data_IF_778074418673
#
_entry.id   IF_778074418673
#
_cell.length_a   1.000
_cell.length_b   1.000
_cell.length_c   1.000
_cell.angle_alpha   90.00
_cell.angle_beta   90.00
_cell.angle_gamma   90.00
#
_symmetry.space_group_name_H-M   'P 1'
#
loop_
_entity.id
_entity.type
_entity.pdbx_description
1 polymer ?
#
# COMPACT_ATOMS: atom_id res chain seq x y z
N UNK A 1 -20.15 28.69 -7.82
CA UNK A 1 -20.49 27.66 -7.86
C UNK A 1 -19.00 27.32 -7.36
N UNK A 2 -18.55 26.30 -6.44
CA UNK A 2 -16.70 25.44 -6.94
C UNK A 2 -17.23 24.48 -7.48
N UNK A 3 -16.79 23.88 -8.98
CA UNK A 3 -16.51 23.35 -10.12
C UNK A 3 -16.35 22.06 -9.19
N UNK A 4 -16.98 21.03 -8.58
CA UNK A 4 -16.87 19.52 -8.21
C UNK A 4 -16.33 19.05 -9.23
N UNK A 5 -14.35 18.87 -9.23
CA UNK A 5 -13.81 17.70 -10.20
C UNK A 5 -14.03 16.30 -9.76
N UNK A 6 -14.73 16.13 -10.49
CA UNK A 6 -15.06 14.17 -10.92
C UNK A 6 -14.11 13.79 -10.94
N UNK A 7 -13.65 13.00 -10.05
CA UNK A 7 -12.01 12.29 -10.24
C UNK A 7 -12.94 10.78 -11.21
N UNK A 8 -11.56 11.08 -12.42
CA UNK A 8 -12.13 9.46 -13.39
C UNK A 8 -11.93 8.07 -12.67
N UNK A 9 -12.76 7.10 -12.70
CA UNK A 9 -12.78 6.20 -12.27
C UNK A 9 -11.64 5.01 -12.95
N UNK A 10 -10.54 4.80 -12.02
CA UNK A 10 -9.17 3.87 -12.37
C UNK A 10 -10.10 2.65 -13.03
N UNK A 11 -9.74 2.49 -13.95
CA UNK A 11 -10.09 0.91 -14.50
C UNK A 11 -9.37 0.27 -13.50
N UNK A 12 -10.00 -0.83 -13.05
CA UNK A 12 -9.79 -1.93 -11.97
C UNK A 12 -8.94 -2.98 -12.45
N UNK A 13 -9.61 -2.99 -13.91
CA UNK A 13 -8.63 -4.18 -14.70
C UNK A 13 -7.79 -4.02 -15.74
N UNK A 14 -6.48 -4.73 -15.32
CA UNK A 14 -5.30 -4.55 -16.25
C UNK A 14 -5.46 -5.21 -17.61
N UNK A 15 -6.61 -5.07 -18.15
CA UNK A 15 -6.71 -5.39 -19.40
C UNK A 15 -5.74 -5.33 -20.65
N UNK A 16 -4.49 -4.61 -20.36
CA UNK A 16 -3.42 -4.08 -21.18
C UNK A 16 -2.66 -5.65 -20.64
N UNK A 17 -2.42 -6.00 -19.44
CA UNK A 17 -1.34 -7.18 -19.20
C UNK A 17 -1.93 -8.42 -20.02
N UNK A 18 -3.15 -8.40 -19.90
CA UNK A 18 -3.91 -9.69 -20.74
C UNK A 18 -3.83 -9.82 -21.69
N UNK A 19 -4.29 -8.21 -22.39
CA UNK A 19 -3.74 -8.40 -24.14
C UNK A 19 -2.43 -8.78 -24.40
N UNK A 20 -1.50 -8.20 -23.72
CA UNK A 20 0.35 -8.40 -23.90
C UNK A 20 0.80 -9.73 -23.62
N UNK A 21 0.20 -10.56 -23.13
CA UNK A 21 0.45 -11.73 -22.80
C UNK A 21 -0.26 -13.02 -23.67
N UNK A 22 -1.28 -12.36 -24.32
CA UNK A 22 -2.13 -13.34 -25.42
C UNK A 22 -2.76 -14.51 -24.14
N UNK A 23 -3.87 -15.15 -25.09
CA UNK A 23 -4.70 -15.63 -23.85
C UNK A 23 -4.28 -17.28 -24.31
N UNK A 24 -3.37 -17.25 -24.75
CA UNK A 24 -2.65 -18.41 -25.25
C UNK A 24 -1.47 -18.62 -24.49
N UNK A 25 -0.54 -17.58 -23.90
CA UNK A 25 0.07 -18.45 -22.61
C UNK A 25 -0.29 -18.37 -21.54
N UNK A 26 -1.31 -17.72 -20.98
CA UNK A 26 -2.05 -17.98 -20.27
C UNK A 26 -2.56 -19.12 -19.74
N UNK A 27 -3.48 -19.84 -21.06
CA UNK A 27 -3.68 -21.25 -21.05
C UNK A 27 -2.59 -21.83 -20.97
N UNK A 28 -1.72 -21.71 -21.60
CA UNK A 28 -0.58 -22.81 -20.89
C UNK A 28 0.46 -23.10 -19.94
N UNK A 29 0.32 -21.75 -19.36
CA UNK A 29 0.29 -21.55 -17.60
C UNK A 29 -1.07 -22.22 -16.92
N UNK A 30 -2.10 -22.09 -17.06
CA UNK A 30 -2.88 -22.85 -16.49
C UNK A 30 -2.86 -24.51 -16.67
N UNK A 31 -2.59 -24.49 -17.78
CA UNK A 31 -2.47 -26.56 -18.01
C UNK A 31 -1.07 -27.09 -17.53
N UNK A 32 0.17 -26.05 -17.42
CA UNK A 32 1.33 -26.93 -16.42
C UNK A 32 0.91 -26.50 -15.27
N UNK A 33 -0.04 -25.71 -14.57
CA UNK A 33 -0.17 -25.72 -13.33
C UNK A 33 -1.00 -26.66 -12.56
N UNK A 34 -2.23 -27.11 -13.30
CA UNK A 34 -2.92 -28.29 -13.43
C UNK A 34 -2.16 -29.41 -13.13
N UNK A 35 -1.10 -29.69 -14.44
CA UNK A 35 -0.60 -30.86 -14.49
C UNK A 35 0.46 -31.28 -13.69
N UNK A 36 0.91 -30.21 -12.71
CA UNK A 36 2.04 -30.56 -11.65
C UNK A 36 1.06 -30.74 -10.39
N UNK A 37 -0.08 -30.05 -10.38
CA UNK A 37 -0.83 -30.59 -9.12
C UNK A 37 -1.99 -31.93 -9.26
N UNK A 38 -1.85 -32.57 -10.22
CA UNK A 38 -2.24 -33.64 -10.56
C UNK A 38 -2.16 -34.97 -9.06
N UNK A 39 -3.31 -34.90 -8.31
CA UNK A 39 -2.95 -35.93 -7.18
C UNK A 39 -4.05 -37.09 -7.96
N UNK A 40 -3.82 -38.73 -8.11
CA UNK A 40 -4.51 -39.24 -8.21
C UNK A 40 -5.46 -39.88 -7.18
N UNK A 41 -6.92 -40.25 -7.12
CA UNK A 41 -7.73 -40.68 -6.08
C UNK A 41 -8.89 -39.66 -5.60
N UNK A 42 -8.55 -38.44 -6.13
CA UNK A 42 -9.92 -37.18 -5.67
C UNK A 42 -11.12 -37.53 -6.52
N UNK A 43 -12.06 -36.91 -5.69
CA UNK A 43 -13.79 -36.86 -6.30
C UNK A 43 -12.96 -35.71 -6.90
N UNK A 44 -14.11 -36.00 -8.17
CA UNK A 44 -14.71 -34.97 -9.44
C UNK A 44 -15.15 -33.44 -8.61
N UNK A 45 -15.69 -33.37 -7.87
CA UNK A 45 -15.64 -32.16 -6.91
C UNK A 45 -14.57 -31.43 -5.94
N UNK A 46 -13.67 -32.47 -5.46
CA UNK A 46 -12.13 -32.03 -5.12
C UNK A 46 -11.60 -31.69 -6.20
N UNK A 47 -11.67 -32.32 -7.51
CA UNK A 47 -10.32 -31.42 -8.41
C UNK A 47 -11.13 -30.73 -9.06
N UNK A 48 -12.87 -30.40 -8.83
CA UNK A 48 -13.66 -28.97 -9.64
C UNK A 48 -12.73 -27.61 -8.58
N UNK A 49 -13.14 -27.64 -7.60
CA UNK A 49 -12.58 -26.96 -6.19
C UNK A 49 -11.08 -26.87 -6.87
N UNK A 50 -10.33 -27.16 -6.77
CA UNK A 50 -8.84 -27.47 -6.69
C UNK A 50 -8.19 -26.63 -8.02
N UNK A 51 -8.99 -26.72 -9.49
CA UNK A 51 -8.86 -25.99 -10.96
C UNK A 51 -9.79 -24.83 -10.32
N UNK A 52 -10.37 -24.38 -9.57
CA UNK A 52 -11.06 -23.39 -9.51
C UNK A 52 -9.97 -22.28 -8.42
N UNK A 53 -9.69 -22.77 -7.40
CA UNK A 53 -8.44 -22.19 -6.52
C UNK A 53 -7.21 -22.49 -7.88
N UNK A 54 -6.44 -23.18 -8.55
CA UNK A 54 -5.59 -22.74 -9.19
C UNK A 54 -5.70 -21.56 -10.67
N UNK A 55 -6.98 -21.74 -10.98
CA UNK A 55 -7.49 -20.10 -11.79
C UNK A 55 -6.96 -19.21 -11.17
N UNK A 56 -7.70 -19.07 -9.88
CA UNK A 56 -8.14 -18.09 -9.12
C UNK A 56 -6.62 -17.55 -8.83
N UNK A 57 -5.47 -18.42 -8.34
CA UNK A 57 -4.18 -17.98 -7.97
C UNK A 57 -3.43 -17.48 -9.10
N UNK A 58 -3.74 -18.11 -10.37
CA UNK A 58 -3.07 -17.31 -11.28
C UNK A 58 -3.63 -15.91 -11.76
N UNK A 59 -5.06 -16.12 -12.03
CA UNK A 59 -5.55 -14.80 -12.13
C UNK A 59 -5.40 -13.70 -11.27
N UNK A 60 -4.93 -13.81 -9.65
CA UNK A 60 -4.78 -12.71 -8.51
C UNK A 60 -3.59 -11.33 -9.55
N UNK A 61 -3.01 -12.27 -10.11
CA UNK A 61 -2.01 -11.08 -10.94
C UNK A 61 -3.13 -10.23 -12.18
N UNK A 62 -3.69 -10.97 -12.73
CA UNK A 62 -4.11 -10.17 -13.64
C UNK A 62 -5.01 -9.34 -13.17
N UNK A 63 -6.33 -9.52 -12.50
CA UNK A 63 -7.53 -9.24 -11.87
C UNK A 63 -7.34 -8.00 -11.28
N UNK A 64 -6.53 -8.37 -10.20
CA UNK A 64 -6.07 -6.95 -9.38
C UNK A 64 -5.11 -6.32 -10.25
N UNK A 65 -5.24 -5.03 -10.53
CA UNK A 65 -4.48 -3.57 -10.54
C UNK A 65 -3.66 -4.00 -9.09
N UNK A 66 -2.78 -4.44 -8.58
CA UNK A 66 -2.09 -4.41 -7.51
C UNK A 66 -1.60 -3.21 -7.53
N UNK A 67 -2.41 -2.18 -6.16
CA UNK A 67 -1.49 -1.07 -5.87
C UNK A 67 -0.39 -1.12 -5.42
N UNK A 68 0.66 -1.25 -6.40
CA UNK A 68 1.71 -1.18 -5.60
C UNK A 68 1.75 -0.76 -4.33
N UNK A 69 2.22 -1.38 -3.35
CA UNK A 69 1.79 -1.62 -1.88
C UNK A 69 3.19 -0.27 -1.39
N UNK A 70 2.88 0.26 -0.55
CA UNK A 70 3.49 1.55 -0.32
C UNK A 70 5.21 0.22 0.78
N UNK A 71 6.34 0.54 0.13
CA UNK A 71 7.35 -0.04 0.45
C UNK A 71 7.29 -0.23 2.23
N UNK A 72 6.63 0.25 2.71
CA UNK A 72 6.70 0.36 4.00
C UNK A 72 5.02 -0.65 5.09
N UNK A 73 4.27 -0.57 3.94
CA UNK A 73 2.88 -1.32 4.56
C UNK A 73 3.53 -2.77 4.73
N UNK A 74 3.51 -3.49 6.51
CA UNK A 74 3.79 -4.93 6.20
C UNK A 74 2.43 -5.53 6.08
N UNK A 75 2.02 -6.98 5.78
CA UNK A 75 1.48 -7.94 5.64
C UNK A 75 0.07 -8.02 7.28
N UNK A 76 0.71 -7.85 8.38
CA UNK A 76 0.17 -7.35 9.34
C UNK A 76 -0.71 -6.46 9.77
N UNK A 77 -0.15 -5.10 9.19
CA UNK A 77 -0.75 -4.04 9.05
C UNK A 77 -1.99 -4.23 8.05
N UNK A 78 -1.89 -5.30 7.31
CA UNK A 78 -3.07 -5.10 6.23
C UNK A 78 -4.46 -5.79 6.57
N UNK A 79 -3.81 -6.71 7.85
CA UNK A 79 -4.92 -7.76 8.65
C UNK A 79 -5.28 -6.68 9.41
N UNK A 80 -4.53 -6.32 10.17
CA UNK A 80 -5.07 -5.07 10.84
C UNK A 80 -6.18 -4.66 10.69
N UNK A 81 -6.11 -3.91 8.81
CA UNK A 81 -6.91 -3.19 8.27
C UNK A 81 -8.27 -4.08 7.78
N UNK A 82 -8.12 -4.82 7.40
CA UNK A 82 -9.43 -5.84 7.09
C UNK A 82 -10.16 -5.74 8.27
N UNK A 83 -9.67 -5.97 9.47
CA UNK A 83 -10.09 -6.38 11.21
C UNK A 83 -11.03 -5.20 11.61
N UNK A 84 -10.22 -3.88 10.81
CA UNK A 84 -10.96 -2.43 11.61
C UNK A 84 -12.42 -2.46 10.48
N UNK A 85 -11.82 -2.81 9.27
CA UNK A 85 -13.09 -3.09 8.47
C UNK A 85 -14.52 -3.87 8.91
N UNK A 86 -14.24 -4.90 9.24
CA UNK A 86 -15.32 -5.80 9.96
C UNK A 86 -15.55 -5.13 10.95
N UNK A 87 -14.88 -4.60 11.96
CA UNK A 87 -15.61 -3.56 13.16
C UNK A 87 -16.40 -3.26 12.94
N UNK A 88 -16.00 -1.98 11.71
CA UNK A 88 -16.95 -0.80 11.19
C UNK A 88 -18.47 -1.24 10.89
N UNK A 89 -17.69 -2.46 10.02
CA UNK A 89 -19.44 -3.01 9.75
C UNK A 89 -20.68 -3.71 10.98
N UNK A 90 -19.94 -3.86 11.87
CA UNK A 90 -20.91 -4.06 13.31
C UNK A 90 -21.27 -2.90 13.22
N UNK A 91 -22.79 -2.62 13.55
CA UNK A 91 -23.45 -1.36 14.29
C UNK A 91 -23.13 -1.30 15.84
N UNK A 92 -23.02 -2.53 16.30
CA UNK A 92 -23.10 -2.87 17.64
C UNK A 92 -21.77 -2.01 18.50
N UNK A 93 -22.12 -1.22 19.89
CA UNK A 93 -21.22 -0.74 20.54
C UNK A 93 -19.98 -1.39 20.88
N UNK A 94 -20.00 -2.68 20.78
CA UNK A 94 -18.89 -3.40 20.58
C UNK A 94 -17.92 -3.41 19.53
N UNK A 95 -18.92 -3.19 18.76
CA UNK A 95 -18.35 -2.71 17.33
C UNK A 95 -17.38 -1.62 17.19
N UNK A 96 -17.92 -0.30 17.56
CA UNK A 96 -17.65 0.74 18.10
C UNK A 96 -16.36 0.69 19.24
N UNK A 97 -16.38 0.38 19.97
CA UNK A 97 -15.35 0.27 21.01
C UNK A 97 -14.25 -0.51 20.19
N UNK A 98 -14.18 -1.55 20.00
CA UNK A 98 -13.53 -2.47 18.86
C UNK A 98 -12.66 -1.61 17.72
N UNK A 99 -13.60 -0.88 16.86
CA UNK A 99 -13.42 -0.15 16.31
C UNK A 99 -12.22 1.46 16.20
N UNK A 100 -12.65 2.06 17.23
CA UNK A 100 -11.91 2.85 18.04
C UNK A 100 -10.47 2.62 18.29
N UNK A 101 -10.39 1.41 19.25
CA UNK A 101 -9.00 0.69 19.65
C UNK A 101 -8.51 0.12 18.62
N UNK A 102 -8.72 -0.57 17.60
CA UNK A 102 -7.77 -0.78 16.32
C UNK A 102 -7.41 0.11 15.29
N UNK A 103 -8.02 0.93 15.29
CA UNK A 103 -7.74 2.74 14.52
C UNK A 103 -6.70 3.09 15.36
N UNK A 104 -6.87 3.21 16.74
CA UNK A 104 -5.46 3.92 17.53
C UNK A 104 -4.46 2.97 17.33
N UNK A 105 -4.43 1.96 17.46
CA UNK A 105 -3.48 1.34 17.51
C UNK A 105 -2.75 1.15 15.80
N UNK A 106 -3.59 0.95 15.08
CA UNK A 106 -2.69 0.89 13.56
C UNK A 106 -3.00 2.09 13.36
N UNK A 107 -3.41 3.15 13.67
CA UNK A 107 -2.66 4.64 13.54
C UNK A 107 -1.00 4.46 13.93
N UNK A 108 -0.85 4.62 15.22
CA UNK A 108 0.57 4.46 16.10
C UNK A 108 1.34 3.71 15.34
N UNK A 109 0.85 2.15 15.00
CA UNK A 109 1.85 1.54 14.34
C UNK A 109 2.05 2.08 12.40
N UNK A 110 1.06 2.09 12.00
CA UNK A 110 1.59 2.80 10.99
C UNK A 110 2.68 3.99 10.88
N UNK A 111 2.00 4.56 11.68
CA UNK A 111 3.68 6.08 11.81
C UNK A 111 5.09 5.47 12.58
N UNK A 112 5.21 4.59 13.55
CA UNK A 112 6.10 4.30 13.97
C UNK A 112 6.70 3.49 12.22
N UNK A 113 6.22 2.47 11.85
CA UNK A 113 7.06 2.08 10.41
C UNK A 113 7.09 3.06 9.70
N UNK A 114 6.47 4.07 9.56
CA UNK A 114 6.95 4.58 8.36
C UNK A 114 8.58 5.40 8.96
N UNK A 115 8.05 5.89 9.82
CA UNK A 115 9.48 6.64 10.19
C UNK A 115 10.35 6.22 10.34
N UNK A 116 10.25 4.61 10.83
CA UNK A 116 11.59 3.64 10.79
C UNK A 116 12.13 3.83 9.49
N UNK A 117 11.17 3.71 8.32
CA UNK A 117 11.15 3.22 6.88
C UNK A 117 11.91 4.83 6.33
N UNK A 118 11.64 6.15 6.59
CA UNK A 118 11.99 7.55 6.49
C UNK A 118 13.30 7.22 6.87
N UNK A 119 13.36 6.98 8.03
CA UNK A 119 14.88 7.02 8.85
C UNK A 119 15.90 6.57 8.13
N UNK A 120 15.53 4.98 7.43
CA UNK A 120 16.40 4.30 6.65
C UNK A 120 16.78 4.92 5.16
N UNK A 121 15.90 5.61 4.99
CA UNK A 121 15.85 5.72 3.69
C UNK A 121 17.03 7.05 3.61
N UNK A 122 16.85 7.85 4.76
CA UNK A 122 17.59 9.02 5.07
C UNK A 122 19.05 8.98 5.45
N UNK A 123 19.32 7.77 6.21
CA UNK A 123 20.35 7.29 6.71
C UNK A 123 21.24 6.19 5.17
N UNK A 124 20.63 6.01 4.35
CA UNK A 124 21.23 5.52 3.28
C UNK A 124 21.66 6.73 2.09
N UNK A 125 20.51 7.52 2.45
CA UNK A 125 21.36 8.52 1.33
C UNK A 125 22.50 9.22 2.17
N UNK A 126 22.11 9.84 3.21
CA UNK A 126 23.57 10.19 3.81
C UNK A 126 24.82 9.39 4.04
N UNK A 127 25.08 7.78 3.72
CA UNK A 127 26.02 6.92 3.65
C UNK A 127 26.59 7.41 2.11
N UNK A 128 25.50 7.53 1.08
CA UNK A 128 25.98 7.79 -0.32
C UNK A 128 26.37 8.64 -0.62
N UNK A 129 26.16 10.28 0.37
CA UNK A 129 26.79 11.15 0.39
C UNK A 129 28.34 11.23 0.63
N UNK A 130 28.21 10.66 1.85
CA UNK A 130 29.80 10.27 2.82
C UNK A 130 30.76 9.59 1.64
N UNK A 131 30.08 8.77 1.07
CA UNK A 131 30.92 7.73 -0.02
C UNK A 131 31.68 8.65 -1.04
N UNK A 132 30.59 9.68 -1.61
CA UNK A 132 31.19 10.75 -2.38
C UNK A 132 30.22 10.20 -3.85
N UNK A 133 28.99 9.45 -3.60
CA UNK A 133 28.00 8.71 -5.15
C UNK A 133 27.21 9.75 -5.15
N UNK A 134 27.26 10.94 -5.02
CA UNK A 134 26.10 11.88 -5.52
C UNK A 134 25.06 11.55 -6.20
N UNK A 135 25.50 11.04 -7.52
CA UNK A 135 24.38 10.78 -8.24
C UNK A 135 23.77 9.97 -8.06
N UNK A 136 24.30 8.86 -7.19
CA UNK A 136 23.11 7.67 -6.49
C UNK A 136 22.31 8.02 -5.47
N UNK A 137 22.66 8.83 -4.87
CA UNK A 137 22.19 10.11 -3.96
C UNK A 137 21.15 10.43 -4.65
N UNK A 138 21.02 10.93 -5.50
CA UNK A 138 20.52 12.29 -6.53
C UNK A 138 19.26 11.31 -6.93
N UNK A 139 19.79 10.20 -7.71
CA UNK A 139 18.67 9.20 -8.08
C UNK A 139 17.89 8.59 -7.09
N UNK A 140 17.61 8.21 -5.76
CA UNK A 140 17.56 7.99 -4.76
C UNK A 140 16.22 9.01 -4.66
N UNK A 141 16.61 10.10 -4.40
CA UNK A 141 16.04 11.74 -3.54
C UNK A 141 14.67 11.55 -4.82
N UNK A 142 15.34 11.42 -6.26
CA UNK A 142 14.52 11.51 -7.44
C UNK A 142 13.60 10.69 -7.23
N UNK A 143 13.73 9.46 -7.00
CA UNK A 143 12.79 8.19 -6.90
C UNK A 143 11.57 8.23 -5.68
N UNK A 144 12.42 8.84 -4.86
CA UNK A 144 11.98 9.34 -4.00
C UNK A 144 10.31 10.58 -4.05
N UNK A 145 10.86 11.29 -4.49
CA UNK A 145 9.83 12.03 -4.90
C UNK A 145 8.95 11.84 -5.66
N UNK A 146 9.26 10.77 -6.80
CA UNK A 146 8.56 10.42 -7.65
C UNK A 146 9.06 11.20 -9.02
N UNK A 147 9.30 10.86 -9.85
CA UNK A 147 10.37 11.52 -10.72
C UNK A 147 8.76 12.43 -11.78
N UNK A 148 8.88 13.36 -11.79
CA UNK A 148 8.02 13.85 -12.77
C UNK A 148 6.45 13.91 -12.79
N UNK A 149 6.23 15.37 -12.45
CA UNK A 149 4.70 15.42 -12.82
C UNK A 149 3.53 15.12 -13.08
N UNK A 150 3.38 14.93 -11.76
CA UNK A 150 1.68 13.70 -11.51
C UNK A 150 0.72 14.56 -10.14
N UNK A 151 0.49 15.75 -10.49
CA UNK A 151 -0.48 16.42 -8.84
C UNK A 151 -1.05 15.07 -8.11
N UNK A 152 -1.08 15.36 -6.54
CA UNK A 152 -2.09 15.66 -6.12
C UNK A 152 -2.54 14.03 -5.32
N UNK A 153 -1.46 13.55 -4.83
CA UNK A 153 -1.83 12.06 -3.99
C UNK A 153 -1.19 12.24 -2.46
N UNK A 154 -0.11 12.44 -2.68
CA UNK A 154 1.12 11.92 -1.29
C UNK A 154 0.91 13.66 -0.29
N UNK A 155 0.90 14.47 -0.76
CA UNK A 155 1.53 15.72 -0.32
C UNK A 155 0.55 15.97 0.76
N UNK A 156 -0.46 15.74 1.16
CA UNK A 156 -1.59 16.05 1.91
C UNK A 156 -1.36 15.21 3.53
N UNK A 157 -0.31 14.38 3.83
CA UNK A 157 -0.46 13.76 4.51
C UNK A 157 1.13 14.25 5.09
N UNK A 158 2.41 14.93 4.35
CA UNK A 158 3.17 15.11 4.65
C UNK A 158 3.30 16.43 4.36
N UNK A 159 2.77 17.62 4.35
CA UNK A 159 2.08 18.60 4.94
C UNK A 159 1.71 18.66 6.03
N UNK A 160 1.03 17.94 6.57
CA UNK A 160 0.40 18.04 7.79
C UNK A 160 1.16 17.65 9.13
N UNK A 161 2.44 16.72 8.81
CA UNK A 161 3.47 16.87 9.72
C UNK A 161 4.67 17.98 9.81
N UNK A 162 4.68 18.52 8.58
CA UNK A 162 5.35 19.94 8.60
C UNK A 162 4.48 21.20 9.36
N UNK A 163 3.72 20.98 9.32
CA UNK A 163 2.60 22.10 10.02
C UNK A 163 2.16 21.91 11.51
N UNK A 164 2.67 20.66 11.76
CA UNK A 164 2.36 20.12 13.41
C UNK A 164 4.03 20.57 14.23
N UNK A 165 4.98 20.25 13.47
CA UNK A 165 6.01 21.05 13.92
C UNK A 165 6.23 22.41 14.41
N UNK A 166 6.02 23.36 13.42
CA UNK A 166 5.89 24.37 13.42
C UNK A 166 5.10 25.20 14.24
N UNK A 167 4.39 24.68 14.16
CA UNK A 167 2.92 25.09 15.41
C UNK A 167 3.30 24.70 17.17
N UNK A 168 4.18 23.50 17.05
CA UNK A 168 4.71 23.43 18.69
C UNK A 168 5.59 24.16 18.78
N UNK A 169 6.95 24.52 17.36
CA UNK A 169 8.26 25.71 17.76
C UNK A 169 7.74 26.96 18.38
N UNK A 170 6.44 27.90 17.35
CA UNK A 170 5.62 28.89 17.74
C UNK A 170 5.52 29.19 19.28
N UNK A 171 4.88 27.91 20.17
CA UNK A 171 4.23 27.82 21.03
C UNK A 171 5.52 27.86 22.08
N UNK A 172 6.75 28.13 22.15
CA UNK A 172 7.60 27.75 22.85
C UNK A 172 8.34 29.79 22.75
N UNK A 173 8.24 30.13 21.88
CA UNK A 173 8.73 31.78 21.30
C UNK A 173 8.11 32.72 21.77
N UNK A 174 6.63 32.12 21.87
CA UNK A 174 5.67 33.18 22.35
C UNK A 174 4.81 33.30 23.64
N UNK A 175 5.71 32.11 24.58
CA UNK A 175 5.57 31.52 26.35
C UNK A 175 6.61 32.31 27.47
N UNK A 176 7.12 32.79 26.82
CA UNK A 176 8.70 33.54 27.20
C UNK A 176 9.19 34.97 27.78
N UNK A 177 7.59 35.65 27.22
CA UNK A 177 7.74 37.24 27.94
C UNK A 177 6.45 37.33 28.54
N UNK A 178 6.40 37.30 30.01
CA UNK A 178 5.82 37.88 30.84
C UNK A 178 6.80 38.56 32.01
N UNK A 179 7.13 39.49 32.23
CA UNK A 179 7.66 40.37 32.64
C UNK A 179 6.45 41.37 33.50
#
# INVERSE_FOLDING_TARGET
>A
MKKVRMTKKKNIWNLCKIEEIGKEEFGKRISNCMEKNKKEGENSEENWIRMQENITKELIDYVKGVRKKKPWVTDAMIIKMKERRQAKKRMDEEGKRKYRKLNKELSSECEKVRKKWLDEQCNEIEELEKTGKHEEAYRKIKDFNGGGGGAGGSSKCIERAGREKNCLEKKHLEGGKST
#
